data_IF_586542284417
#
_entry.id   IF_586542284417
#
_cell.length_a   1.000
_cell.length_b   1.000
_cell.length_c   1.000
_cell.angle_alpha   90.00
_cell.angle_beta   90.00
_cell.angle_gamma   90.00
#
_symmetry.space_group_name_H-M   'P 1'
#
loop_
_entity.id
_entity.type
_entity.pdbx_description
1 polymer ?
#
# COMPACT_ATOMS: atom_id res chain seq x y z
N UNK A 1 13.29 -22.21 -5.12
CA UNK A 1 13.22 -20.86 -4.87
C UNK A 1 12.19 -19.91 -5.03
N UNK A 2 11.69 -19.14 -4.66
CA UNK A 2 9.97 -18.35 -5.32
C UNK A 2 10.57 -17.89 -6.36
N UNK A 3 11.33 -17.65 -6.61
CA UNK A 3 11.70 -17.04 -8.28
C UNK A 3 11.07 -17.86 -9.47
N UNK A 4 10.83 -19.08 -8.84
CA UNK A 4 10.92 -20.99 -10.00
C UNK A 4 9.40 -20.92 -10.15
N UNK A 5 8.52 -20.00 -8.92
CA UNK A 5 7.41 -20.11 -8.90
C UNK A 5 6.40 -20.11 -9.99
N UNK A 6 5.99 -20.94 -10.74
CA UNK A 6 4.70 -20.34 -12.07
C UNK A 6 3.55 -19.19 -11.42
N UNK A 7 2.96 -19.69 -10.38
CA UNK A 7 2.16 -18.92 -9.55
C UNK A 7 2.29 -19.11 -8.66
N UNK A 8 1.89 -17.86 -7.28
CA UNK A 8 1.94 -17.76 -5.76
C UNK A 8 0.58 -17.39 -5.40
N UNK A 9 0.34 -17.93 -3.98
CA UNK A 9 -0.73 -18.45 -3.37
C UNK A 9 -0.56 -17.73 -2.05
N UNK A 10 -1.14 -16.68 -1.52
CA UNK A 10 -0.31 -16.14 -0.19
C UNK A 10 -1.58 -15.43 0.44
N UNK A 11 -1.63 -15.76 2.08
CA UNK A 11 -1.85 -14.70 2.83
C UNK A 11 -1.31 -13.33 3.45
N UNK A 12 -0.59 -13.67 3.07
CA UNK A 12 0.56 -12.73 3.75
C UNK A 12 0.81 -11.45 2.25
N UNK A 13 0.72 -10.20 2.97
CA UNK A 13 1.34 -9.17 1.95
C UNK A 13 2.59 -9.23 1.23
N UNK A 14 3.74 -9.42 2.42
CA UNK A 14 5.05 -9.68 1.77
C UNK A 14 4.83 -10.61 0.34
N UNK A 15 4.13 -11.97 0.59
CA UNK A 15 4.20 -12.93 -0.47
C UNK A 15 3.85 -11.95 -1.83
N UNK A 16 2.50 -11.14 -1.27
CA UNK A 16 2.28 -10.15 -2.29
C UNK A 16 3.15 -9.71 -3.51
N UNK A 17 3.82 -8.83 -2.56
CA UNK A 17 4.76 -7.51 -3.22
C UNK A 17 5.97 -8.27 -3.42
N UNK A 18 5.94 -9.37 -3.11
CA UNK A 18 7.77 -10.20 -3.72
C UNK A 18 7.06 -10.81 -5.09
N UNK A 19 5.66 -11.64 -5.07
CA UNK A 19 5.40 -11.76 -6.40
C UNK A 19 5.16 -11.07 -7.70
N UNK A 20 4.25 -9.44 -7.11
CA UNK A 20 4.84 -8.18 -7.54
C UNK A 20 6.05 -8.03 -8.53
N UNK A 21 7.20 -7.77 -7.41
CA UNK A 21 8.45 -7.21 -7.41
C UNK A 21 8.96 -8.48 -8.55
N UNK A 22 8.79 -9.59 -8.80
CA UNK A 22 9.09 -10.88 -9.84
C UNK A 22 8.40 -11.12 -10.97
N UNK A 23 7.35 -9.66 -11.14
CA UNK A 23 6.28 -10.37 -12.51
C UNK A 23 5.44 -11.66 -12.07
N UNK A 24 5.65 -12.16 -11.04
CA UNK A 24 4.68 -13.69 -10.87
C UNK A 24 3.50 -13.75 -10.44
N UNK A 25 2.10 -14.31 -11.45
CA UNK A 25 0.65 -14.28 -11.71
C UNK A 25 0.81 -14.62 -9.74
N UNK A 26 -0.12 -13.82 -9.23
CA UNK A 26 -0.23 -13.55 -8.15
C UNK A 26 -1.78 -13.95 -7.25
N UNK A 27 -2.54 -14.92 -6.41
CA UNK A 27 -3.35 -14.59 -5.68
C UNK A 27 -3.31 -14.54 -4.61
N UNK A 28 -3.76 -13.75 -3.86
CA UNK A 28 -4.13 -13.27 -2.04
C UNK A 28 -5.21 -13.88 -1.51
N UNK A 29 -5.20 -14.62 -0.54
CA UNK A 29 -6.66 -15.72 0.26
C UNK A 29 -6.81 -14.99 1.99
N UNK A 30 -7.55 -14.81 1.99
CA UNK A 30 -8.70 -14.65 3.23
C UNK A 30 -8.81 -16.00 4.07
N UNK A 31 -8.24 -16.26 5.25
CA UNK A 31 -8.04 -17.11 6.10
C UNK A 31 -9.19 -17.08 7.18
N UNK A 32 -10.07 -17.86 7.86
CA UNK A 32 -11.13 -17.90 9.13
C UNK A 32 -10.05 -17.35 10.16
N UNK A 33 -9.03 -16.89 10.30
CA UNK A 33 -8.65 -16.28 11.38
C UNK A 33 -8.05 -14.74 11.17
N UNK A 34 -8.73 -13.89 11.90
CA UNK A 34 -8.58 -12.37 11.11
C UNK A 34 -7.35 -12.01 11.42
N UNK A 35 -7.20 -11.11 10.80
CA UNK A 35 -5.53 -10.96 10.55
C UNK A 35 -5.95 -9.30 10.81
N UNK A 36 -4.97 -8.72 12.19
CA UNK A 36 -4.80 -7.04 12.67
C UNK A 36 -4.99 -6.73 11.65
N UNK A 37 -6.07 -5.77 11.17
CA UNK A 37 -6.15 -4.76 10.51
C UNK A 37 -6.61 -5.38 8.68
N UNK A 38 -7.12 -6.54 9.16
CA UNK A 38 -7.95 -7.53 8.14
C UNK A 38 -7.52 -7.34 6.66
N UNK A 39 -7.88 -7.03 5.93
CA UNK A 39 -7.74 -6.85 3.94
C UNK A 39 -7.57 -5.86 3.78
N UNK A 40 -7.10 -4.64 4.71
CA UNK A 40 -7.09 -3.60 4.48
C UNK A 40 -5.71 -3.29 3.55
N UNK A 41 -4.54 -3.70 4.33
CA UNK A 41 -3.57 -3.47 3.32
C UNK A 41 -3.49 -4.30 2.04
N UNK A 42 -4.38 -4.97 1.94
CA UNK A 42 -3.61 -5.79 0.23
C UNK A 42 -4.85 -4.94 -0.37
N UNK A 43 -5.55 -4.37 0.05
CA UNK A 43 -6.66 -3.49 -0.68
C UNK A 43 -5.72 -2.16 -0.69
N UNK A 44 -5.48 -2.12 -0.18
CA UNK A 44 -4.74 -0.81 -0.07
C UNK A 44 -2.71 -0.62 -1.25
N UNK A 45 -2.46 -1.39 -0.95
CA UNK A 45 -1.45 -2.18 -1.85
C UNK A 45 -2.28 -2.23 -3.33
N UNK A 46 -3.41 -2.77 -3.37
CA UNK A 46 -3.93 -3.09 -4.49
C UNK A 46 -4.20 -2.38 -5.82
N UNK A 47 -4.73 -1.27 -5.32
CA UNK A 47 -5.00 0.28 -5.46
C UNK A 47 -4.19 0.71 -6.48
N UNK A 48 -2.80 0.42 -6.37
CA UNK A 48 -1.69 0.52 -7.74
C UNK A 48 -1.42 -0.34 -8.23
N UNK A 49 -1.06 -2.01 -7.26
CA UNK A 49 -0.88 -3.06 -8.48
C UNK A 49 -2.16 -3.34 -8.95
N UNK A 50 -2.95 -3.29 -9.02
CA UNK A 50 -4.10 -3.70 -9.91
C UNK A 50 -5.45 -3.31 -10.07
N UNK A 51 -5.75 -1.54 -9.63
CA UNK A 51 -6.67 -0.50 -9.64
C UNK A 51 -7.89 -1.45 -10.21
N UNK A 52 -8.24 -1.85 -11.41
CA UNK A 52 -9.65 -2.27 -11.92
C UNK A 52 -9.96 -3.72 -11.14
N UNK A 53 -9.29 -4.23 -10.81
CA UNK A 53 -9.12 -5.79 -10.43
C UNK A 53 -8.27 -6.38 -9.27
N UNK A 54 -8.97 -6.09 -8.05
CA UNK A 54 -7.30 -6.61 -7.07
C UNK A 54 -8.13 -8.21 -6.99
N UNK A 55 -6.84 -9.11 -6.07
CA UNK A 55 -7.00 -10.89 -6.42
C UNK A 55 -7.29 -11.16 -5.49
N UNK A 56 -8.40 -10.51 -4.72
CA UNK A 56 -8.64 -11.33 -3.06
C UNK A 56 -9.40 -11.99 -3.21
N UNK A 57 -9.69 -13.19 -2.82
CA UNK A 57 -10.35 -14.04 -2.23
C UNK A 57 -10.73 -14.32 -1.13
N UNK A 58 -11.53 -14.96 -0.43
CA UNK A 58 -12.08 -15.81 0.80
C UNK A 58 -11.35 -17.31 0.10
N UNK A 59 -10.46 -18.03 1.12
CA UNK A 59 -10.39 -19.61 1.09
C UNK A 59 -11.21 -20.31 0.83
N UNK A 60 -12.63 -20.06 1.26
CA UNK A 60 -13.60 -20.92 1.01
C UNK A 60 -14.38 -20.91 -0.09
N UNK A 61 -13.85 -20.19 -1.13
CA UNK A 61 -14.41 -19.60 -2.38
C UNK A 61 -13.81 -20.56 -3.28
N UNK A 62 -12.61 -21.39 -2.92
CA UNK A 62 -11.34 -21.78 -3.59
C UNK A 62 -12.07 -23.49 -3.55
N UNK A 63 -12.68 -23.86 -4.53
CA UNK A 63 -12.94 -25.44 -4.41
C UNK A 63 -12.14 -26.65 -4.39
N UNK A 64 -10.78 -25.85 -5.54
CA UNK A 64 -9.57 -26.70 -5.47
C UNK A 64 -8.40 -25.96 -5.87
N UNK A 65 -6.99 -26.04 -5.71
CA UNK A 65 -6.16 -25.63 -5.46
C UNK A 65 -5.92 -25.53 -7.72
N UNK A 66 -6.60 -26.30 -8.17
CA UNK A 66 -6.78 -26.35 -10.18
C UNK A 66 -7.44 -25.15 -10.54
N UNK A 67 -8.42 -24.58 -9.44
CA UNK A 67 -8.21 -22.45 -10.13
C UNK A 67 -7.24 -21.82 -9.52
N UNK A 68 -5.99 -22.14 -9.13
CA UNK A 68 -5.62 -20.87 -9.03
C UNK A 68 -5.00 -20.53 -10.05
N UNK A 69 -4.48 -20.98 -11.22
CA UNK A 69 -3.66 -20.34 -12.31
C UNK A 69 -4.88 -19.83 -13.21
N UNK A 70 -6.24 -19.85 -12.85
CA UNK A 70 -7.00 -18.82 -13.45
C UNK A 70 -7.62 -17.66 -13.03
N UNK A 71 -7.19 -17.50 -11.63
CA UNK A 71 -7.36 -16.87 -10.35
C UNK A 71 -6.40 -15.60 -10.22
N UNK A 72 -5.20 -16.05 -10.16
CA UNK A 72 -3.80 -15.72 -10.08
C UNK A 72 -3.62 -15.04 -11.44
N UNK A 73 -2.73 -13.53 -11.21
CA UNK A 73 -2.58 -12.61 -12.06
C UNK A 73 -1.77 -11.43 -11.61
N UNK A 74 -0.73 -11.27 -12.40
CA UNK A 74 0.05 -10.75 -12.55
C UNK A 74 -0.13 -8.92 -12.25
N UNK A 75 0.87 -8.31 -11.21
CA UNK A 75 0.65 -6.71 -10.76
C UNK A 75 0.43 -6.13 -12.48
N UNK A 76 -0.19 -5.24 -12.61
CA UNK A 76 -0.28 -3.94 -13.86
C UNK A 76 1.08 -3.11 -13.65
N UNK A 77 2.29 -3.87 -14.36
CA UNK A 77 3.50 -3.26 -14.07
C UNK A 77 3.34 -1.81 -14.75
N UNK A 78 2.53 -1.42 -16.11
CA UNK A 78 2.32 0.01 -16.70
C UNK A 78 1.34 0.91 -15.50
N UNK A 79 0.30 0.31 -14.65
CA UNK A 79 0.23 1.11 -13.53
C UNK A 79 1.01 1.75 -12.24
N UNK A 80 2.18 0.31 -12.09
CA UNK A 80 2.42 0.77 -10.86
C UNK A 80 3.72 1.90 -11.50
N UNK A 81 4.44 1.87 -12.46
CA UNK A 81 5.02 2.65 -13.51
C UNK A 81 4.69 4.04 -13.06
N UNK A 82 3.67 4.27 -13.78
CA UNK A 82 2.37 5.61 -13.89
C UNK A 82 2.46 6.13 -12.04
N UNK A 83 2.08 5.04 -11.82
CA UNK A 83 1.84 5.57 -9.51
C UNK A 83 3.63 6.56 -9.55
N UNK A 84 4.15 5.66 -9.44
CA UNK A 84 5.98 5.60 -9.33
C UNK A 84 6.34 7.11 -9.98
N UNK A 85 6.10 7.36 -11.64
CA UNK A 85 6.31 8.45 -12.22
C UNK A 85 5.00 9.62 -12.15
N UNK A 86 3.71 9.35 -11.12
CA UNK A 86 3.67 11.05 -10.88
C UNK A 86 3.53 11.08 -9.37
N UNK A 87 3.99 9.99 -8.56
CA UNK A 87 4.76 10.79 -7.40
C UNK A 87 5.97 11.43 -7.51
N UNK A 88 7.00 10.89 -8.46
CA UNK A 88 7.71 11.63 -8.07
C UNK A 88 7.63 12.94 -8.65
N UNK A 89 7.13 13.11 -9.88
CA UNK A 89 6.23 14.67 -10.47
C UNK A 89 6.00 15.73 -9.63
N UNK A 90 5.06 14.75 -8.63
CA UNK A 90 4.41 15.26 -7.34
C UNK A 90 5.27 16.33 -6.08
N UNK A 91 6.84 15.94 -6.10
CA UNK A 91 7.63 16.66 -5.54
C UNK A 91 7.84 18.26 -5.44
N UNK A 92 8.04 18.85 -6.58
CA UNK A 92 7.78 20.08 -6.97
C UNK A 92 6.40 20.76 -6.89
N UNK A 93 5.28 20.68 -6.76
CA UNK A 93 4.66 21.13 -6.65
C UNK A 93 4.23 21.10 -5.04
N UNK A 94 4.57 19.75 -4.45
CA UNK A 94 4.13 19.62 -2.89
C UNK A 94 5.34 21.08 -2.12
N UNK A 95 6.50 20.90 -2.56
CA UNK A 95 7.43 21.69 -1.62
C UNK A 95 6.60 23.19 -1.96
N UNK A 96 6.33 23.75 -3.41
CA UNK A 96 6.16 24.68 -3.43
C UNK A 96 4.15 25.19 -2.54
N UNK A 97 3.25 24.15 -2.62
CA UNK A 97 2.69 24.58 -1.87
C UNK A 97 2.48 24.03 0.00
N UNK A 98 3.61 23.36 0.28
CA UNK A 98 4.48 23.34 1.67
C UNK A 98 5.17 24.53 2.17
N UNK A 99 6.29 25.16 1.13
CA UNK A 99 6.46 26.62 1.40
C UNK A 99 5.77 27.34 1.85
N UNK A 100 4.50 27.41 1.17
CA UNK A 100 3.70 28.44 1.75
C UNK A 100 2.64 28.17 3.05
N UNK A 101 2.78 26.98 3.06
CA UNK A 101 2.49 26.66 4.68
C UNK A 101 3.36 26.55 6.49
N UNK A 102 4.67 27.02 6.05
CA UNK A 102 5.46 27.05 6.77
C UNK A 102 4.84 28.33 7.80
N UNK A 103 3.64 28.09 8.43
CA UNK A 103 3.16 28.78 9.60
C UNK A 103 3.80 27.49 10.78
N UNK A 104 4.66 28.04 11.78
CA UNK A 104 5.14 27.40 12.80
C UNK A 104 3.93 26.54 13.31
N UNK A 105 3.95 25.34 13.91
CA UNK A 105 2.87 24.63 14.57
C UNK A 105 2.85 25.83 15.77
N UNK A 106 3.45 26.58 16.43
CA UNK A 106 3.76 27.85 17.44
C UNK A 106 3.16 28.90 16.98
N UNK A 107 3.05 29.29 15.78
CA UNK A 107 2.37 30.59 15.23
C UNK A 107 0.54 30.49 15.75
N UNK A 108 0.17 29.41 16.46
CA UNK A 108 -1.25 29.51 17.43
C UNK A 108 -1.31 30.31 18.29
N UNK A 109 -2.21 31.32 17.83
CA UNK A 109 -1.88 32.76 18.69
C UNK A 109 -2.64 32.19 20.35
N UNK A 110 -3.12 31.08 20.43
CA UNK A 110 -3.78 30.75 21.86
C UNK A 110 -2.95 30.02 22.77
N UNK A 111 -1.11 29.81 22.02
CA UNK A 111 -0.37 29.42 23.05
C UNK A 111 0.68 30.45 23.34
N UNK A 112 0.65 32.14 22.38
CA UNK A 112 1.48 33.25 23.14
C UNK A 112 1.16 33.38 24.70
N UNK A 113 1.73 33.33 25.62
CA UNK A 113 1.41 33.52 27.27
C UNK A 113 1.26 32.47 27.71
N UNK A 114 1.13 30.75 27.30
CA UNK A 114 1.20 29.96 28.75
C UNK A 114 2.44 29.64 29.11
N UNK A 115 2.63 29.94 30.49
CA UNK A 115 3.75 29.58 31.24
C UNK A 115 3.74 28.43 31.50
N UNK A 116 3.85 27.19 30.60
CA UNK A 116 4.37 26.00 30.89
C UNK A 116 5.88 25.62 31.79
N UNK A 117 5.79 25.54 32.89
CA UNK A 117 6.55 25.23 33.52
C UNK A 117 8.14 25.38 32.91
N UNK A 118 8.99 26.41 32.38
CA UNK A 118 10.40 26.50 32.54
C UNK A 118 10.92 25.95 31.36
N UNK A 119 10.33 26.30 30.01
CA UNK A 119 11.06 26.62 28.66
C UNK A 119 10.05 28.04 28.22
N UNK A 120 11.55 28.83 28.24
CA UNK A 120 11.11 29.84 27.59
C UNK A 120 12.07 29.78 25.81
N UNK A 121 11.03 29.53 24.47
CA UNK A 121 11.55 29.47 23.19
C UNK A 121 11.48 31.11 23.19
N UNK A 122 12.47 31.71 22.34
CA UNK A 122 12.66 32.91 21.61
C UNK A 122 12.27 32.25 20.38
#
# INVERSE_FOLDING_TARGET
DIAQCHTIVTSSLHGLIVADAFGIPALWVRTTQPLYGHDFKFRDHETVARPAAPRGVDVADLASLAEVPRRAVAADAAAIDRACSALVASVGPLVEATAARRASPLAVPALRGLDIGAVRLF
#
